data_IF_128902462047
#
_entry.id   IF_128902462047
#
_cell.length_a   1.000
_cell.length_b   1.000
_cell.length_c   1.000
_cell.angle_alpha   90.00
_cell.angle_beta   90.00
_cell.angle_gamma   90.00
#
_symmetry.space_group_name_H-M   'P 1'
#
loop_
_entity.id
_entity.type
_entity.pdbx_description
1 polymer ?
#
# COMPACT_ATOMS: atom_id res chain seq x y z
N UNK A 1 3.85 -2.46 11.39
CA UNK A 1 4.06 -0.93 11.45
C UNK A 1 3.67 -0.16 12.39
N UNK A 2 3.40 1.09 12.11
CA UNK A 2 2.76 1.83 12.83
C UNK A 2 2.65 3.37 12.35
N UNK A 3 1.84 2.87 11.04
CA UNK A 3 1.42 4.11 9.97
C UNK A 3 0.47 3.56 9.63
N UNK A 4 0.29 4.48 8.35
CA UNK A 4 -1.00 4.59 7.69
C UNK A 4 -0.24 4.49 6.27
N UNK A 5 -1.15 3.86 4.86
CA UNK A 5 -0.88 3.95 3.42
C UNK A 5 -2.31 4.49 3.19
N UNK A 6 -2.84 5.21 2.08
CA UNK A 6 -3.71 5.41 1.41
C UNK A 6 -3.47 5.67 -0.08
N UNK A 7 -4.39 4.66 -0.53
CA UNK A 7 -4.47 4.65 -2.19
C UNK A 7 -5.97 5.28 -2.20
N UNK A 8 -6.93 6.18 -3.18
CA UNK A 8 -7.86 6.63 -3.77
C UNK A 8 -8.17 6.29 -4.73
N UNK A 9 -9.07 5.51 -5.23
CA UNK A 9 -9.71 4.85 -6.83
C UNK A 9 -10.76 5.47 -7.11
N UNK A 10 -10.58 6.86 -8.23
CA UNK A 10 -11.74 8.20 -8.20
C UNK A 10 -12.89 7.13 -9.71
N UNK A 11 -13.95 7.72 -9.37
CA UNK A 11 -14.73 6.80 -10.36
C UNK A 11 -14.05 7.67 -12.39
N UNK A 12 -14.01 7.00 -12.61
CA UNK A 12 -13.30 7.39 -13.99
C UNK A 12 -12.03 7.68 -14.13
N UNK A 13 -11.09 7.53 -13.54
CA UNK A 13 -10.17 7.20 -12.89
C UNK A 13 -9.32 6.20 -13.28
N UNK A 14 -7.35 5.39 -12.78
CA UNK A 14 -7.71 4.38 -12.37
C UNK A 14 -8.09 3.37 -11.60
N UNK A 15 -8.60 2.45 -11.70
CA UNK A 15 -9.26 1.06 -11.17
C UNK A 15 -8.45 0.19 -10.65
N UNK A 16 -8.56 0.06 -9.28
CA UNK A 16 -7.91 -0.83 -8.62
C UNK A 16 -7.26 -1.96 -9.48
N UNK A 17 -7.90 -2.88 -9.78
CA UNK A 17 -7.18 -3.72 -11.04
C UNK A 17 -6.16 -3.31 -12.18
N UNK A 18 -6.38 -2.31 -12.55
CA UNK A 18 -5.41 -1.44 -13.33
C UNK A 18 -4.11 -1.17 -12.48
N UNK A 19 -4.27 -1.01 -11.67
CA UNK A 19 -3.10 -0.55 -10.41
C UNK A 19 -2.43 -1.67 -9.98
N UNK A 20 -3.47 -2.58 -9.20
CA UNK A 20 -2.68 -3.67 -8.70
C UNK A 20 -2.15 -5.32 -9.47
N UNK A 21 -3.23 -5.29 -10.18
CA UNK A 21 -3.35 -6.40 -11.25
C UNK A 21 -3.47 -7.88 -10.59
N UNK A 22 -4.25 -7.59 -9.91
CA UNK A 22 -4.33 -9.17 -8.84
C UNK A 22 -4.87 -10.32 -10.04
N UNK A 23 -5.83 -10.33 -10.21
CA UNK A 23 -6.80 -11.02 -10.86
C UNK A 23 -5.97 -11.85 -12.12
N UNK A 24 -6.28 -13.06 -11.80
CA UNK A 24 -5.85 -14.55 -13.13
C UNK A 24 -4.38 -14.38 -12.28
N UNK A 25 -4.14 -14.54 -10.72
CA UNK A 25 -3.21 -14.64 -10.30
C UNK A 25 -3.43 -15.64 -8.93
N UNK A 26 -2.35 -16.73 -8.40
CA UNK A 26 -2.57 -17.44 -7.45
C UNK A 26 -2.30 -16.55 -6.03
N UNK A 27 -3.19 -16.76 -5.14
CA UNK A 27 -3.44 -16.12 -3.60
C UNK A 27 -1.96 -15.42 -3.46
N UNK A 28 -0.67 -16.07 -3.51
CA UNK A 28 0.38 -15.68 -2.48
C UNK A 28 0.82 -14.57 -3.56
N UNK A 29 0.86 -14.74 -5.04
CA UNK A 29 1.51 -13.79 -5.99
C UNK A 29 0.23 -12.55 -5.82
N UNK A 30 -1.17 -12.95 -5.42
CA UNK A 30 -2.09 -11.91 -5.36
C UNK A 30 -1.40 -10.74 -3.99
N UNK A 31 -1.68 -11.50 -3.44
CA UNK A 31 -0.82 -10.63 -1.98
C UNK A 31 0.66 -9.87 -2.42
N UNK A 32 1.57 -11.00 -3.01
CA UNK A 32 2.72 -9.95 -3.04
C UNK A 32 3.02 -8.53 -4.30
N UNK A 33 1.75 -9.19 -5.10
CA UNK A 33 1.27 -7.99 -5.85
C UNK A 33 0.78 -6.81 -4.85
N UNK A 34 -0.40 -7.05 -4.15
CA UNK A 34 -1.09 -5.82 -3.13
C UNK A 34 -0.20 -5.26 -1.99
N UNK A 35 0.84 -5.91 -1.81
CA UNK A 35 1.84 -5.20 -1.33
C UNK A 35 2.96 -4.37 -1.76
N UNK A 36 3.16 -4.98 -2.75
CA UNK A 36 4.03 -4.25 -3.51
C UNK A 36 3.62 -2.75 -4.13
N UNK A 37 2.34 -2.65 -4.03
CA UNK A 37 1.54 -1.35 -4.48
C UNK A 37 0.81 -0.64 -3.16
N UNK A 38 0.86 -1.00 -2.44
CA UNK A 38 0.35 -0.51 -1.17
C UNK A 38 1.02 0.27 -0.43
N UNK A 39 2.47 -0.22 -0.22
CA UNK A 39 3.46 0.62 1.01
C UNK A 39 4.68 0.85 -0.15
N UNK A 40 4.34 1.07 -1.13
CA UNK A 40 5.92 1.78 -2.34
C UNK A 40 7.18 2.24 -1.67
N UNK A 41 7.02 2.97 -0.34
CA UNK A 41 7.94 4.06 -0.03
C UNK A 41 9.03 2.94 1.28
N UNK A 42 7.81 1.83 1.86
CA UNK A 42 7.91 1.37 3.02
C UNK A 42 8.60 2.22 4.30
N UNK A 43 8.41 2.67 4.79
CA UNK A 43 8.75 3.59 5.57
C UNK A 43 8.85 2.75 7.05
N UNK A 44 8.27 1.88 7.16
CA UNK A 44 8.64 1.27 8.41
C UNK A 44 9.66 0.29 8.16
N UNK A 45 10.01 0.32 7.07
CA UNK A 45 11.30 -1.04 7.06
C UNK A 45 12.47 -1.00 7.91
N UNK A 46 12.38 0.48 8.38
CA UNK A 46 14.09 0.52 9.16
C UNK A 46 13.96 0.21 10.89
N UNK A 47 12.92 -0.28 11.19
CA UNK A 47 12.31 -0.77 12.88
C UNK A 47 11.35 -1.65 12.77
N UNK A 48 11.58 -2.80 11.57
CA UNK A 48 11.14 -4.30 11.75
C UNK A 48 11.74 -5.06 12.04
N UNK A 49 11.73 -5.12 13.60
CA UNK A 49 12.76 -5.78 14.50
C UNK A 49 12.75 -7.63 14.49
N UNK A 50 11.80 -7.89 13.98
CA UNK A 50 11.08 -9.23 13.83
C UNK A 50 10.75 -8.99 11.97
N UNK A 51 11.48 -9.84 11.16
CA UNK A 51 11.39 -10.29 9.94
C UNK A 51 10.53 -10.78 9.81
N UNK A 52 10.20 -12.12 10.34
CA UNK A 52 9.22 -13.27 10.50
C UNK A 52 7.59 -12.49 11.09
N UNK A 53 7.55 -11.53 11.53
CA UNK A 53 6.65 -10.89 11.99
C UNK A 53 5.01 -10.91 10.24
N UNK A 54 5.90 -10.73 9.39
CA UNK A 54 5.31 -10.94 7.93
C UNK A 54 5.53 -12.30 7.83
N UNK A 55 4.32 -12.98 7.79
CA UNK A 55 3.74 -14.72 7.26
C UNK A 55 2.57 -14.20 5.98
N UNK A 56 2.92 -14.75 5.27
CA UNK A 56 2.14 -14.57 4.09
C UNK A 56 1.67 -15.96 4.22
N UNK A 57 1.34 -17.11 4.65
CA UNK A 57 0.88 -18.40 4.70
C UNK A 57 0.14 -18.46 5.65
N UNK A 58 0.58 -17.61 6.49
CA UNK A 58 0.09 -17.14 8.23
C UNK A 58 -0.92 -16.48 7.96
N UNK A 59 -1.34 -15.32 6.65
CA UNK A 59 -2.40 -14.36 6.46
C UNK A 59 -2.09 -13.45 8.07
N UNK A 60 -0.69 -13.14 8.06
CA UNK A 60 -0.04 -12.31 9.06
C UNK A 60 0.63 -11.41 8.70
N UNK A 61 0.05 -9.68 9.06
CA UNK A 61 0.53 -8.76 8.67
C UNK A 61 1.05 -8.23 10.01
N UNK A 62 2.52 -7.27 10.03
CA UNK A 62 2.53 -7.04 11.08
C UNK A 62 1.92 -5.51 11.52
N UNK A 63 0.91 -5.28 11.52
CA UNK A 63 0.12 -4.24 12.07
C UNK A 63 0.25 -3.95 13.76
N UNK A 64 -0.09 -2.93 14.25
CA UNK A 64 0.06 -2.95 15.77
C UNK A 64 -1.22 -1.61 15.58
N UNK A 65 -2.20 -1.38 17.03
CA UNK A 65 -3.75 -1.46 17.33
C UNK A 65 -3.13 0.05 16.73
N UNK A 66 -2.62 0.80 16.91
CA UNK A 66 -1.95 2.33 16.40
C UNK A 66 -1.78 2.77 15.35
N UNK A 67 -1.57 1.56 14.64
CA UNK A 67 -1.59 1.65 12.84
C UNK A 67 -3.03 1.44 12.36
N UNK A 68 -3.93 0.60 12.95
CA UNK A 68 -5.42 0.67 12.36
C UNK A 68 -6.15 1.68 12.87
N UNK A 69 -6.04 2.69 13.87
CA UNK A 69 -6.48 3.58 14.25
C UNK A 69 -6.44 4.77 13.61
N UNK A 70 -4.79 4.73 13.32
CA UNK A 70 -4.32 5.78 11.85
C UNK A 70 -5.14 5.83 10.59
N UNK A 71 -5.13 4.34 10.29
CA UNK A 71 -5.75 4.00 8.94
C UNK A 71 -7.68 4.02 9.22
N UNK A 72 -7.74 3.72 9.96
CA UNK A 72 -9.49 4.05 10.49
C UNK A 72 -10.03 5.65 10.17
N UNK A 73 -8.86 6.65 11.10
CA UNK A 73 -8.98 8.20 10.89
C UNK A 73 -8.58 8.71 9.65
N UNK A 74 -7.61 8.00 8.85
CA UNK A 74 -6.79 8.48 7.54
C UNK A 74 -8.31 8.32 6.43
N UNK A 75 -8.81 7.19 6.54
CA UNK A 75 -9.81 6.92 5.81
C UNK A 75 -11.42 7.78 5.82
N UNK A 76 -11.79 7.54 7.57
CA UNK A 76 -12.78 8.29 7.62
C UNK A 76 -12.61 9.88 6.94
N UNK A 77 -12.09 10.49 7.69
CA UNK A 77 -11.44 11.68 7.11
C UNK A 77 -11.43 12.24 5.20
N UNK A 78 -10.83 11.18 4.46
CA UNK A 78 -10.66 11.12 3.11
C UNK A 78 -12.32 10.48 2.48
N UNK A 79 -12.96 10.06 3.17
CA UNK A 79 -14.23 9.58 2.87
C UNK A 79 -15.47 10.56 2.49
N UNK A 80 -15.01 11.29 4.04
CA UNK A 80 -16.19 12.89 4.03
C UNK A 80 -15.66 13.77 3.10
N UNK A 81 -14.58 13.72 2.83
CA UNK A 81 -13.69 15.01 1.99
C UNK A 81 -14.33 14.48 0.44
N UNK A 82 -14.18 13.08 0.18
CA UNK A 82 -15.09 12.56 -1.32
C UNK A 82 -16.39 12.58 -1.11
N UNK A 83 -16.90 12.64 0.17
CA UNK A 83 -18.25 12.49 0.06
C UNK A 83 -19.42 14.33 -0.36
N UNK A 84 -18.43 15.09 0.64
CA UNK A 84 -18.76 16.17 0.85
C UNK A 84 -18.40 17.22 -0.13
N UNK A 85 -17.37 16.64 -1.23
CA UNK A 85 -16.79 17.52 -2.50
C UNK A 85 -15.68 18.18 -1.88
N UNK A 86 -14.77 18.27 -0.82
CA UNK A 86 -14.83 19.51 -0.49
C UNK A 86 -13.37 19.53 -0.04
N UNK A 87 -12.46 19.84 -1.62
CA UNK A 87 -10.89 20.06 -1.18
C UNK A 87 -10.04 18.75 -2.31
N UNK A 88 -8.79 19.07 -2.34
CA UNK A 88 -8.68 17.81 -3.30
C UNK A 88 -7.81 16.21 -2.43
N UNK A 89 -8.04 14.93 -2.96
CA UNK A 89 -7.75 14.29 -2.89
C UNK A 89 -6.70 13.81 -4.07
N UNK A 90 -5.69 13.05 -3.94
CA UNK A 90 -4.54 12.61 -4.91
C UNK A 90 -5.34 11.23 -5.45
N UNK A 91 -5.94 10.92 -5.92
CA UNK A 91 -6.63 9.70 -7.12
C UNK A 91 -5.12 8.86 -7.34
N UNK A 92 -5.23 7.42 -7.51
CA UNK A 92 -4.21 6.34 -8.09
C UNK A 92 -4.05 7.13 -9.69
N UNK A 93 -2.70 7.20 -9.70
CA UNK A 93 -1.67 6.75 -9.50
C UNK A 93 -0.43 7.12 -8.16
N UNK A 94 -1.45 7.91 -7.24
CA UNK A 94 -0.91 8.31 -6.10
C UNK A 94 -0.72 7.73 -4.53
N UNK A 95 0.15 7.92 -4.11
CA UNK A 95 -0.18 7.05 -2.73
C UNK A 95 0.40 7.54 -1.48
N UNK A 96 -0.62 8.14 -0.66
CA UNK A 96 -0.34 8.49 1.16
C UNK A 96 0.30 7.94 1.81
N UNK A 97 1.93 7.87 2.44
CA UNK A 97 2.29 7.08 3.52
C UNK A 97 2.15 7.71 4.92
N UNK A 98 1.65 7.48 5.36
CA UNK A 98 2.79 8.31 7.19
C UNK A 98 3.11 7.51 8.02
N UNK A 99 3.88 7.81 8.25
CA UNK A 99 4.69 7.04 9.33
C UNK A 99 4.85 7.53 11.11
N UNK A 100 3.72 6.73 11.64
CA UNK A 100 4.18 8.10 13.09
C UNK A 100 4.88 7.26 14.21
N UNK A 101 5.90 6.41 13.74
CA UNK A 101 7.01 6.14 14.92
C UNK A 101 8.09 7.26 14.06
N UNK A 102 8.47 7.26 12.64
CA UNK A 102 9.38 7.86 12.38
C UNK A 102 8.95 9.60 11.80
N UNK A 103 7.81 10.24 12.48
CA UNK A 103 7.20 11.04 11.92
C UNK A 103 7.19 11.90 10.58
N UNK A 104 7.29 10.83 9.40
CA UNK A 104 7.12 11.03 7.85
C UNK A 104 5.80 10.47 7.56
N UNK A 105 5.72 11.84 6.73
CA UNK A 105 4.66 11.55 5.66
C UNK A 105 5.44 11.44 4.31
N UNK A 106 5.12 10.72 3.57
CA UNK A 106 5.34 10.49 1.89
C UNK A 106 3.91 10.69 0.49
N UNK A 107 4.44 11.19 -0.34
CA UNK A 107 3.64 11.29 -1.60
C UNK A 107 4.49 10.34 -1.94
N UNK A 108 3.72 9.07 -3.28
CA UNK A 108 4.41 8.17 -4.31
C UNK A 108 3.64 8.06 -5.24
N UNK A 109 4.41 8.73 -6.46
CA UNK A 109 3.45 8.44 -7.86
C UNK A 109 4.01 6.61 -8.50
N UNK A 110 3.66 6.34 -8.98
CA UNK A 110 3.48 4.98 -9.57
C UNK A 110 2.69 4.96 -10.88
N UNK A 111 3.15 5.57 -12.09
CA UNK A 111 2.31 5.60 -13.00
C UNK A 111 2.24 3.96 -13.44
N UNK A 112 1.40 3.52 -14.30
CA UNK A 112 0.39 2.06 -14.69
C UNK A 112 0.66 1.13 -13.71
N UNK A 113 1.26 1.42 -12.11
CA UNK A 113 0.52 0.45 -11.37
C UNK A 113 1.80 -0.71 -11.17
N UNK A 114 1.08 -1.56 -11.15
CA UNK A 114 2.05 -2.73 -11.17
C UNK A 114 2.43 -3.26 -12.68
N UNK A 115 1.78 -2.50 -13.52
CA UNK A 115 2.00 -2.81 -14.79
C UNK A 115 3.53 -2.05 -15.36
N UNK A 116 3.67 -1.09 -14.44
CA UNK A 116 4.95 0.16 -14.82
C UNK A 116 6.19 -1.61 -14.77
N UNK A 117 7.34 -1.06 -16.17
CA UNK A 117 8.30 -2.15 -16.19
C UNK A 117 9.25 -1.84 -15.08
N UNK A 118 9.25 -0.92 -14.44
CA UNK A 118 10.76 -0.75 -13.64
C UNK A 118 10.00 -1.48 -11.79
N UNK A 119 8.58 -1.61 -12.05
CA UNK A 119 7.74 -2.13 -11.18
C UNK A 119 8.14 -3.77 -11.36
N UNK A 120 7.99 -4.37 -12.35
CA UNK A 120 7.81 -5.63 -13.01
C UNK A 120 9.51 -6.04 -12.69
N UNK A 121 10.38 -5.43 -12.81
CA UNK A 121 12.27 -6.27 -12.54
C UNK A 121 12.35 -5.60 -10.96
N UNK A 122 11.54 -4.59 -10.05
CA UNK A 122 11.32 -4.70 -9.01
C UNK A 122 10.97 -5.96 -7.99
N UNK A 123 9.64 -6.48 -8.70
CA UNK A 123 9.16 -7.81 -8.15
C UNK A 123 9.70 -8.58 -8.52
N UNK A 124 10.19 -8.97 -9.60
CA UNK A 124 11.04 -10.00 -9.72
C UNK A 124 12.39 -10.25 -8.86
N UNK A 125 13.25 -9.04 -8.19
CA UNK A 125 14.09 -9.30 -7.48
C UNK A 125 13.38 -9.71 -5.61
N UNK A 126 12.38 -8.82 -5.70
CA UNK A 126 11.30 -9.24 -4.17
C UNK A 126 11.15 -10.44 -3.95
N UNK A 127 10.87 -11.32 -4.94
CA UNK A 127 9.97 -12.32 -5.26
C UNK A 127 11.11 -13.61 -4.14
N UNK A 128 12.22 -13.82 -4.36
CA UNK A 128 13.21 -14.57 -3.61
C UNK A 128 13.38 -14.05 -2.08
N UNK A 129 13.05 -12.51 -1.75
CA UNK A 129 12.91 -12.15 -0.31
C UNK A 129 11.37 -12.70 0.53
N UNK A 130 10.10 -12.73 0.25
CA UNK A 130 9.22 -13.14 0.44
C UNK A 130 8.69 -14.05 0.86
N UNK A 131 10.10 -15.65 0.90
CA UNK A 131 9.89 -16.83 1.12
C UNK A 131 8.73 -17.39 0.07
N UNK A 132 8.17 -16.60 -1.23
CA UNK A 132 7.65 -17.36 -2.01
C UNK A 132 7.65 -18.75 -2.02
#
# INVERSE_FOLDING_TARGET
>A
GMGASLLYFKRGGMSFEQYFRVEGHDELEQYARFIAGLSPAMLQRSYLVVPDAVNFRERRGPSTMMACDLCAGVMGTSVLKVLLQRGHLRAAPWALQFDAYRQKLKYTWRPFGNANPLQRVLMTFIRPLLKL
#
